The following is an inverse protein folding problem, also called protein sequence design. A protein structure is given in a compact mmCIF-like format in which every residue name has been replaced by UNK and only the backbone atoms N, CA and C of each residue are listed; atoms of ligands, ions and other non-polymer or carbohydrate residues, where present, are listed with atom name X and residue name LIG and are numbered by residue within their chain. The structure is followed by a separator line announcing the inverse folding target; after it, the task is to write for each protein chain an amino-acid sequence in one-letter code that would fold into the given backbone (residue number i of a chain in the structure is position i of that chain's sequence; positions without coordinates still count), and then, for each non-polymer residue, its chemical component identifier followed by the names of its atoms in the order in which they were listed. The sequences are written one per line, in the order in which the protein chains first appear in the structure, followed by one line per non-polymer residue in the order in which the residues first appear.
data_IF_186462511562
#
_entry.id   IF_186462511562
#
_cell.length_a   1.000
_cell.length_b   1.000
_cell.length_c   1.000
_cell.angle_alpha   90.00
_cell.angle_beta   90.00
_cell.angle_gamma   90.00
#
_symmetry.space_group_name_H-M   'P 1'
#
loop_
_entity.id
_entity.type
_entity.pdbx_description
1 polymer ?
#
# COMPACT_ATOMS: atom_id res chain seq x y z
N UNK A 1 -40.42 14.22 -10.11
CA UNK A 1 -39.57 15.64 -9.06
C UNK A 1 -39.11 14.89 -7.63
N UNK A 2 -38.04 14.24 -7.55
CA UNK A 2 -37.28 13.95 -6.32
C UNK A 2 -36.97 15.00 -5.36
N UNK A 3 -37.46 14.79 -4.38
CA UNK A 3 -36.58 16.35 -3.76
C UNK A 3 -35.97 15.29 -2.05
N UNK A 4 -34.91 14.80 -2.23
CA UNK A 4 -34.19 14.72 -0.66
C UNK A 4 -33.92 15.26 0.28
N UNK A 5 -34.34 15.14 1.22
CA UNK A 5 -34.88 15.38 2.17
C UNK A 5 -33.39 15.17 3.47
N UNK A 6 -32.28 15.51 3.28
CA UNK A 6 -31.38 15.50 4.16
C UNK A 6 -31.41 16.10 5.59
N UNK A 7 -31.76 14.95 6.47
CA UNK A 7 -31.52 15.39 8.19
C UNK A 7 -30.32 15.66 8.56
N UNK A 8 -29.80 17.03 9.04
CA UNK A 8 -28.79 17.11 10.09
C UNK A 8 -28.99 16.99 10.86
N UNK A 9 -28.03 16.09 12.17
CA UNK A 9 -28.05 16.12 13.53
C UNK A 9 -26.87 16.82 13.64
N UNK A 10 -26.82 17.76 14.64
CA UNK A 10 -26.08 18.51 14.76
C UNK A 10 -24.94 17.95 16.14
N UNK A 11 -23.81 17.83 15.72
CA UNK A 11 -22.85 17.20 16.70
C UNK A 11 -21.93 18.16 17.33
N UNK A 12 -22.42 18.71 18.41
CA UNK A 12 -21.72 19.36 19.72
C UNK A 12 -23.06 20.21 20.52
N UNK A 13 -23.85 19.72 21.63
CA UNK A 13 -24.22 20.38 22.69
C UNK A 13 -23.44 19.53 23.61
N UNK A 14 -22.99 21.22 24.75
CA UNK A 14 -22.24 20.39 26.16
C UNK A 14 -23.72 19.90 26.90
N UNK A 15 -23.54 18.55 27.71
CA UNK A 15 -24.51 17.91 28.64
C UNK A 15 -24.32 18.85 29.91
N UNK A 16 -25.77 18.99 29.71
CA UNK A 16 -26.10 19.36 31.32
C UNK A 16 -27.47 18.95 31.33
N UNK A 17 -26.92 18.50 33.05
CA UNK A 17 -27.79 17.19 33.23
C UNK A 17 -29.10 18.24 34.20
N UNK A 18 -30.27 16.94 34.11
CA UNK A 18 -30.57 16.90 35.08
C UNK A 18 -32.25 15.81 34.77
N UNK A 19 -32.13 15.17 35.78
CA UNK A 19 -33.27 13.71 36.27
C UNK A 19 -34.55 13.44 35.70
N UNK A 20 -34.79 12.41 35.34
CA UNK A 20 -35.96 11.40 35.96
C UNK A 20 -36.03 10.50 34.99
N UNK A 21 -36.46 9.07 36.04
CA UNK A 21 -36.92 8.40 36.12
C UNK A 21 -37.72 7.61 35.34
N UNK A 22 -37.85 6.37 34.40
CA UNK A 22 -38.75 5.39 34.13
C UNK A 22 -37.92 4.05 33.26
N UNK A 23 -37.62 3.37 33.67
CA UNK A 23 -38.46 1.92 33.82
C UNK A 23 -39.22 1.32 32.87
N UNK A 24 -38.57 0.27 32.52
CA UNK A 24 -39.31 -1.09 31.93
C UNK A 24 -38.44 -1.10 30.10
N UNK A 25 -37.64 -1.64 29.36
CA UNK A 25 -37.98 -3.42 30.22
C UNK A 25 -36.77 -4.20 28.74
N UNK A 26 -36.26 -5.14 28.89
CA UNK A 26 -35.12 -5.75 28.26
C UNK A 26 -35.96 -6.87 27.11
N UNK A 27 -35.43 -6.01 25.71
CA UNK A 27 -35.97 -7.04 24.78
C UNK A 27 -34.32 -7.53 24.31
N UNK A 28 -34.95 -9.31 24.94
CA UNK A 28 -34.43 -10.44 24.40
C UNK A 28 -34.56 -10.30 22.70
N UNK A 29 -33.45 -10.18 21.78
CA UNK A 29 -33.88 -10.44 20.86
C UNK A 29 -33.15 -11.65 20.33
N UNK A 30 -33.22 -12.71 19.88
CA UNK A 30 -32.71 -14.90 19.66
C UNK A 30 -31.71 -14.22 18.87
N UNK A 31 -30.84 -15.43 19.20
CA UNK A 31 -30.05 -15.80 18.53
C UNK A 31 -30.65 -16.93 17.46
N UNK A 32 -30.24 -16.70 16.18
CA UNK A 32 -30.60 -17.95 15.43
C UNK A 32 -29.09 -18.85 15.47
N UNK A 33 -29.60 -20.08 16.14
CA UNK A 33 -28.56 -21.35 15.68
C UNK A 33 -29.27 -21.55 14.44
N UNK A 34 -27.84 -22.01 13.49
CA UNK A 34 -26.94 -22.76 13.14
C UNK A 34 -27.47 -23.62 12.07
N UNK A 35 -26.84 -23.65 11.12
CA UNK A 35 -27.10 -24.65 10.05
C UNK A 35 -25.38 -25.04 9.72
N UNK A 36 -25.39 -26.09 9.93
CA UNK A 36 -24.09 -26.94 9.66
C UNK A 36 -24.60 -28.16 8.31
N UNK A 37 -23.99 -27.66 7.19
CA UNK A 37 -24.04 -28.45 6.37
C UNK A 37 -22.30 -28.62 5.67
N UNK A 38 -21.39 -28.89 6.28
CA UNK A 38 -20.90 -30.81 5.23
C UNK A 38 -21.01 -31.39 3.78
N UNK A 39 -19.91 -31.16 3.65
CA UNK A 39 -19.28 -32.15 2.76
C UNK A 39 -19.11 -31.88 1.35
N UNK A 40 -17.78 -32.21 0.61
CA UNK A 40 -17.20 -32.57 -0.36
C UNK A 40 -17.19 -31.92 -1.66
N UNK A 41 -16.23 -32.11 -2.20
CA UNK A 41 -15.41 -33.34 -2.80
C UNK A 41 -13.63 -32.76 -3.34
N UNK A 42 -13.26 -33.69 -3.05
CA UNK A 42 -11.79 -33.91 -3.46
C UNK A 42 -11.76 -33.48 -4.85
N UNK A 43 -10.68 -32.73 -5.44
CA UNK A 43 -10.38 -32.88 -6.83
C UNK A 43 -8.75 -32.26 -6.74
N UNK A 44 -8.21 -33.97 -6.65
CA UNK A 44 -7.02 -34.24 -7.20
C UNK A 44 -5.96 -33.13 -7.94
N UNK A 45 -5.23 -33.44 -6.94
CA UNK A 45 -3.85 -33.67 -6.93
C UNK A 45 -3.04 -33.91 -8.22
N UNK A 46 -2.58 -32.77 -9.40
CA UNK A 46 -1.59 -33.57 -10.24
C UNK A 46 -0.64 -33.26 -10.12
N UNK A 47 0.40 -34.35 -10.41
CA UNK A 47 1.33 -34.15 -10.26
C UNK A 47 1.84 -33.52 -11.46
N UNK A 48 3.20 -32.21 -11.22
CA UNK A 48 3.99 -31.18 -12.35
C UNK A 48 5.52 -32.10 -12.84
N UNK A 49 4.94 -32.51 -13.91
CA UNK A 49 6.62 -32.77 -14.66
C UNK A 49 7.68 -32.30 -14.35
N UNK A 50 8.78 -32.73 -14.43
CA UNK A 50 10.06 -32.15 -14.10
C UNK A 50 10.39 -31.54 -15.66
N UNK A 51 9.95 -30.63 -16.47
CA UNK A 51 10.44 -30.23 -17.99
C UNK A 51 12.23 -30.08 -17.70
N UNK A 52 12.72 -30.74 -18.32
CA UNK A 52 14.15 -30.72 -18.52
C UNK A 52 14.39 -29.28 -19.38
N UNK A 53 15.55 -28.19 -18.24
CA UNK A 53 15.32 -26.93 -18.81
C UNK A 53 17.21 -27.22 -19.52
N UNK A 54 17.35 -26.99 -20.80
CA UNK A 54 18.50 -26.85 -21.31
C UNK A 54 19.45 -25.56 -21.27
N UNK A 55 20.33 -25.51 -20.67
CA UNK A 55 21.69 -24.45 -20.54
C UNK A 55 21.39 -23.47 -21.55
N UNK A 56 20.83 -22.30 -21.47
CA UNK A 56 21.23 -21.14 -22.65
C UNK A 56 22.24 -20.63 -21.70
N UNK A 57 23.31 -20.89 -21.76
CA UNK A 57 24.64 -20.08 -22.35
C UNK A 57 24.42 -18.91 -23.10
N UNK A 58 24.47 -17.48 -22.90
CA UNK A 58 24.57 -16.48 -23.94
C UNK A 58 24.18 -15.18 -23.09
N UNK A 59 26.03 -14.27 -22.96
CA UNK A 59 25.91 -13.16 -23.28
C UNK A 59 25.55 -12.12 -22.12
N UNK A 60 26.65 -11.72 -22.04
CA UNK A 60 27.18 -10.40 -21.27
C UNK A 60 26.32 -9.16 -21.96
N UNK A 61 25.41 -8.33 -21.21
CA UNK A 61 25.70 -7.38 -21.91
C UNK A 61 26.14 -6.30 -20.67
N UNK A 62 27.14 -5.70 -20.90
CA UNK A 62 27.96 -4.80 -20.62
C UNK A 62 27.39 -3.39 -21.39
N UNK A 63 26.92 -2.60 -20.80
CA UNK A 63 25.86 -1.54 -21.26
C UNK A 63 26.71 -0.14 -20.94
N UNK A 64 27.86 0.44 -21.50
CA UNK A 64 28.32 1.44 -21.25
C UNK A 64 27.79 2.56 -21.07
N UNK A 65 27.55 3.12 -19.71
CA UNK A 65 27.57 4.41 -19.93
C UNK A 65 27.39 5.86 -21.43
N UNK A 66 26.26 5.70 -21.65
CA UNK A 66 26.37 6.84 -22.21
C UNK A 66 25.51 8.06 -21.08
N UNK A 67 26.38 8.80 -21.40
CA UNK A 67 26.46 10.55 -20.67
C UNK A 67 25.86 11.13 -21.88
N UNK A 68 24.61 11.27 -22.31
CA UNK A 68 24.39 11.82 -23.53
C UNK A 68 23.17 12.92 -23.02
N UNK A 69 23.54 14.28 -23.03
CA UNK A 69 23.17 15.59 -22.19
C UNK A 69 21.68 15.95 -23.29
N UNK A 70 20.44 15.09 -23.38
CA UNK A 70 19.29 15.21 -24.02
C UNK A 70 18.01 15.54 -22.64
N UNK A 71 17.44 16.57 -22.74
CA UNK A 71 16.03 17.02 -22.19
C UNK A 71 14.60 15.99 -22.50
N UNK A 72 15.52 14.77 -22.14
CA UNK A 72 14.28 13.67 -22.68
C UNK A 72 13.18 13.34 -21.42
N UNK A 73 12.54 13.34 -20.73
CA UNK A 73 11.91 13.56 -19.90
C UNK A 73 12.12 11.71 -19.72
N UNK A 74 12.67 11.56 -18.36
CA UNK A 74 13.52 10.04 -18.19
C UNK A 74 11.66 9.62 -17.49
N UNK A 75 11.64 8.53 -17.85
CA UNK A 75 10.12 7.97 -17.30
C UNK A 75 10.78 7.37 -15.62
N UNK A 76 9.24 7.04 -15.09
CA UNK A 76 9.98 6.65 -13.45
C UNK A 76 10.27 5.36 -13.12
N UNK A 77 11.54 5.12 -12.44
CA UNK A 77 12.10 3.99 -12.15
C UNK A 77 12.04 3.64 -10.94
N UNK A 78 11.93 2.28 -10.62
CA UNK A 78 11.99 1.36 -9.52
C UNK A 78 12.93 0.26 -9.28
N UNK A 79 13.82 0.57 -8.79
CA UNK A 79 14.84 -0.43 -8.32
C UNK A 79 15.28 -0.71 -6.80
N UNK A 80 15.56 -2.16 -6.81
CA UNK A 80 15.81 -2.30 -5.18
C UNK A 80 17.43 -2.19 -4.81
N UNK A 81 16.93 -1.54 -3.63
CA UNK A 81 18.79 -0.79 -3.21
C UNK A 81 19.45 -1.94 -2.50
N UNK A 82 20.51 -1.53 -3.61
CA UNK A 82 21.84 -2.50 -3.44
C UNK A 82 22.51 -2.80 -2.08
N UNK A 83 22.18 -1.83 -0.80
CA UNK A 83 22.68 -1.56 -0.14
C UNK A 83 21.67 -2.23 0.94
N UNK A 84 20.44 -2.30 0.91
CA UNK A 84 19.06 -2.79 1.82
C UNK A 84 17.95 -3.68 0.82
N UNK A 85 18.33 -5.17 0.56
CA UNK A 85 17.25 -5.76 -0.22
C UNK A 85 15.70 -5.49 0.48
N UNK A 86 15.37 -5.23 1.50
CA UNK A 86 14.20 -4.56 1.80
C UNK A 86 13.53 -3.29 1.58
N UNK A 87 14.43 -2.60 0.50
CA UNK A 87 14.19 -1.23 0.29
C UNK A 87 13.96 -1.65 -1.54
N UNK A 88 13.61 -0.08 -1.45
CA UNK A 88 13.24 0.35 -3.13
C UNK A 88 13.68 1.37 -3.46
N UNK A 89 14.50 2.08 -3.87
CA UNK A 89 14.97 3.63 -4.72
C UNK A 89 14.25 3.52 -6.05
N UNK A 90 13.00 4.68 -5.69
CA UNK A 90 12.14 5.17 -6.52
C UNK A 90 12.54 6.58 -7.09
N UNK A 91 12.85 6.38 -8.55
CA UNK A 91 13.22 7.84 -8.91
C UNK A 91 12.31 8.27 -10.26
N UNK A 92 11.72 9.48 -9.75
CA UNK A 92 10.88 10.33 -10.20
C UNK A 92 11.46 11.13 -11.84
N UNK A 93 10.42 11.18 -12.93
CA UNK A 93 10.51 11.69 -14.33
C UNK A 93 11.52 13.32 -13.97
N UNK A 94 11.37 14.10 -12.52
CA UNK A 94 12.09 15.16 -12.41
C UNK A 94 13.53 14.68 -11.67
N UNK A 95 13.92 13.63 -11.68
CA UNK A 95 15.00 13.27 -11.50
C UNK A 95 14.53 13.12 -9.26
N UNK A 96 13.39 14.00 -8.46
CA UNK A 96 13.57 13.47 -7.52
C UNK A 96 13.89 12.17 -7.24
N UNK A 97 14.50 11.73 -6.10
CA UNK A 97 14.35 10.61 -5.39
C UNK A 97 13.75 10.03 -3.82
N UNK A 98 13.54 8.69 -3.80
CA UNK A 98 12.80 8.03 -2.76
C UNK A 98 13.19 6.92 -1.95
N UNK A 99 13.82 6.56 -1.31
CA UNK A 99 13.70 5.49 -0.47
C UNK A 99 12.09 4.83 0.06
N UNK A 100 11.92 3.28 -0.42
CA UNK A 100 10.65 2.75 0.46
C UNK A 100 10.82 1.64 0.47
N UNK A 101 9.76 1.17 1.43
CA UNK A 101 9.89 -0.40 2.03
C UNK A 101 9.05 -1.20 0.76
N UNK A 102 10.11 -2.49 -0.06
CA UNK A 102 9.74 -3.43 -0.96
C UNK A 102 8.55 -3.72 -0.85
N UNK A 103 7.75 -4.20 -0.19
CA UNK A 103 6.80 -5.03 0.42
C UNK A 103 5.86 -4.60 0.43
N UNK A 104 5.11 -3.92 0.02
CA UNK A 104 3.53 -3.85 0.29
C UNK A 104 2.83 -3.95 1.25
N UNK A 105 2.17 -3.38 2.73
CA UNK A 105 1.63 -3.75 3.88
C UNK A 105 0.84 -4.15 3.82
N UNK A 106 -0.08 -4.55 2.40
CA UNK A 106 -1.85 -4.69 2.54
C UNK A 106 -1.68 -6.14 2.75
N UNK A 107 -0.74 -7.24 1.91
CA UNK A 107 -0.46 -8.62 1.69
C UNK A 107 0.72 -9.43 1.27
N UNK A 108 1.69 -8.24 1.08
CA UNK A 108 3.40 -8.57 1.24
C UNK A 108 3.77 -8.50 -0.32
N UNK A 109 2.87 -7.88 -1.16
CA UNK A 109 3.45 -7.67 -2.63
C UNK A 109 4.71 -7.05 -2.76
N UNK A 110 5.63 -7.70 -3.95
CA UNK A 110 6.97 -7.28 -4.33
C UNK A 110 6.75 -5.93 -5.02
N UNK A 111 6.78 -4.46 -4.44
CA UNK A 111 6.52 -3.47 -5.17
C UNK A 111 8.02 -2.89 -6.40
N UNK A 112 8.41 -3.68 -6.31
CA UNK A 112 9.25 -3.81 -7.13
C UNK A 112 9.71 -3.99 -8.37
N UNK A 113 8.55 -5.27 -8.49
CA UNK A 113 7.93 -5.94 -9.90
C UNK A 113 6.61 -5.40 -10.04
N UNK A 114 5.88 -5.08 -8.93
CA UNK A 114 4.62 -4.63 -8.71
C UNK A 114 3.68 -3.13 -8.71
N UNK A 115 4.85 -2.76 -8.01
CA UNK A 115 4.59 -1.31 -8.33
C UNK A 115 4.95 -0.54 -9.12
N UNK A 116 4.01 0.88 -9.58
CA UNK A 116 4.04 1.87 -10.68
C UNK A 116 3.71 2.97 -9.60
N UNK A 117 4.23 4.10 -10.05
CA UNK A 117 4.35 5.61 -9.68
C UNK A 117 3.72 6.62 -11.01
N UNK A 118 3.00 6.99 -10.11
CA UNK A 118 1.36 7.82 -10.83
C UNK A 118 2.24 9.39 -10.20
N UNK A 119 3.09 9.95 -10.84
CA UNK A 119 3.37 11.04 -10.97
C UNK A 119 2.07 12.31 -11.56
N UNK A 120 1.20 12.22 -12.42
CA UNK A 120 0.38 13.25 -13.23
C UNK A 120 -0.84 12.94 -12.61
N UNK A 121 -1.24 11.99 -12.02
CA UNK A 121 -2.71 11.34 -11.97
C UNK A 121 -3.47 11.81 -10.59
N UNK A 122 -2.63 12.56 -9.70
CA UNK A 122 -3.30 13.24 -8.32
C UNK A 122 -2.76 14.59 -8.44
N UNK A 123 -3.78 15.39 -7.84
CA UNK A 123 -3.94 16.79 -7.90
C UNK A 123 -2.39 17.49 -7.08
N UNK A 124 -1.96 18.20 -7.21
CA UNK A 124 -0.36 18.78 -6.62
C UNK A 124 -0.42 18.22 -4.54
N UNK A 125 -1.44 19.21 -4.29
CA UNK A 125 -1.23 18.46 -2.86
C UNK A 125 -1.70 17.03 -2.35
N UNK A 126 -1.49 15.77 -2.87
CA UNK A 126 -1.42 14.67 -2.89
C UNK A 126 0.16 14.26 -3.18
N UNK A 127 0.51 14.76 -4.31
CA UNK A 127 2.19 14.87 -5.48
C UNK A 127 1.76 13.43 -5.54
N UNK A 128 2.88 13.02 -5.94
CA UNK A 128 3.10 11.56 -6.71
C UNK A 128 2.83 10.53 -5.55
N UNK A 129 2.68 9.16 -5.85
CA UNK A 129 1.67 8.21 -6.02
C UNK A 129 2.86 7.01 -6.17
N UNK A 130 3.02 6.10 -5.20
CA UNK A 130 3.33 4.70 -5.26
C UNK A 130 2.09 4.13 -5.61
N UNK A 131 1.81 2.95 -6.45
CA UNK A 131 0.34 2.08 -6.59
C UNK A 131 0.97 0.73 -6.81
N UNK A 132 0.47 -0.03 -5.23
CA UNK A 132 0.62 -1.48 -6.14
C UNK A 132 -0.21 -1.76 -7.05
N UNK A 133 0.20 -2.42 -7.95
CA UNK A 133 -1.00 -2.80 -9.25
C UNK A 133 -1.68 -3.99 -9.18
N UNK A 134 -1.19 -4.67 -7.64
CA UNK A 134 -1.91 -5.97 -7.11
C UNK A 134 -3.53 -5.73 -6.77
N UNK A 135 -3.40 -4.59 -5.83
CA UNK A 135 -4.93 -4.09 -4.90
C UNK A 135 -5.05 -2.84 -5.67
N UNK A 136 -4.38 -1.74 -5.96
CA UNK A 136 -4.65 -0.92 -6.05
C UNK A 136 -4.41 -0.11 -4.86
N UNK A 137 -3.57 -0.34 -4.01
CA UNK A 137 -2.59 0.70 -2.92
C UNK A 137 -1.87 1.65 -3.06
N UNK A 138 -2.26 2.68 -2.57
CA UNK A 138 -1.64 3.91 -3.05
C UNK A 138 -1.11 4.49 -1.79
N UNK A 139 0.20 4.93 -1.86
CA UNK A 139 1.25 5.42 -1.34
C UNK A 139 1.92 7.02 -1.30
N UNK A 140 1.16 8.22 -0.71
CA UNK A 140 1.72 9.04 -1.37
C UNK A 140 3.30 9.12 -0.98
N UNK A 141 4.29 9.74 -1.78
CA UNK A 141 5.86 9.93 -1.64
C UNK A 141 5.62 10.92 -0.96
N UNK A 142 5.89 11.76 -1.47
CA UNK A 142 5.92 13.17 -0.08
C UNK A 142 4.86 13.48 1.16
N UNK A 143 4.68 12.34 1.30
CA UNK A 143 3.36 12.15 2.75
C UNK A 143 4.33 11.00 3.40
N UNK A 144 5.28 10.78 3.27
CA UNK A 144 5.85 9.87 4.09
C UNK A 144 5.36 7.88 3.88
N UNK A 145 4.66 7.81 2.91
CA UNK A 145 3.91 6.94 2.42
C UNK A 145 2.62 6.46 3.12
N UNK A 146 1.77 7.65 3.09
CA UNK A 146 0.41 7.41 4.22
C UNK A 146 -0.40 6.96 2.76
N UNK A 147 -1.19 6.07 3.35
CA UNK A 147 -2.18 5.57 2.11
C UNK A 147 -3.48 6.66 2.21
N UNK A 148 -4.40 6.56 1.43
CA UNK A 148 -5.55 7.35 1.50
C UNK A 148 -6.94 6.74 2.50
N UNK A 149 -6.84 6.10 2.84
CA UNK A 149 -7.46 5.29 4.04
C UNK A 149 -6.81 5.54 5.41
N UNK A 150 -5.68 5.44 5.86
CA UNK A 150 -4.72 5.77 6.38
C UNK A 150 -4.62 4.42 7.30
N UNK A 151 -4.81 3.42 7.12
CA UNK A 151 -5.35 2.06 7.53
C UNK A 151 -4.03 1.22 7.22
N UNK A 152 -2.97 1.63 6.41
CA UNK A 152 -1.60 0.88 6.00
C UNK A 152 -0.92 2.13 5.15
N UNK A 153 0.40 2.10 6.23
CA UNK A 153 1.57 3.34 5.52
C UNK A 153 2.71 2.48 5.41
N UNK A 154 3.63 2.64 3.87
CA UNK A 154 4.76 2.33 3.77
C UNK A 154 6.08 3.02 4.31
N UNK A 155 7.26 2.78 4.96
CA UNK A 155 7.89 3.69 5.30
C UNK A 155 8.85 4.46 3.93
N UNK A 156 7.91 5.88 3.23
CA UNK A 156 9.09 6.27 2.18
C UNK A 156 9.49 7.78 2.57
N UNK A 157 10.74 7.74 1.89
CA UNK A 157 11.85 8.30 2.68
C UNK A 157 12.14 9.20 1.24
N UNK A 158 12.37 10.53 1.42
CA UNK A 158 13.36 11.70 0.38
C UNK A 158 14.85 11.09 0.50
N UNK A 159 15.78 11.18 -1.03
CA UNK A 159 16.80 10.99 -1.01
C UNK A 159 17.71 12.47 -1.27
N UNK A 160 18.82 13.42 -0.82
CA UNK A 160 19.63 12.66 0.19
C UNK A 160 18.28 12.52 1.53
N UNK A 161 18.74 11.87 2.50
CA UNK A 161 17.70 12.00 3.95
C UNK A 161 17.54 12.79 5.03
N UNK A 162 17.55 14.17 4.55
CA UNK A 162 17.68 14.71 5.88
C UNK A 162 16.33 15.08 7.10
N UNK A 163 15.46 14.28 6.54
CA UNK A 163 14.18 14.05 7.40
C UNK A 163 13.68 12.98 7.34
N UNK A 164 14.25 11.85 7.08
CA UNK A 164 13.36 10.63 7.83
C UNK A 164 13.38 10.51 8.89
N UNK A 165 12.19 9.93 9.93
CA UNK A 165 12.38 9.14 11.10
C UNK A 165 12.67 7.81 10.82
N UNK A 166 14.64 7.36 11.06
CA UNK A 166 14.69 6.00 10.74
C UNK A 166 13.43 5.76 12.02
N UNK A 167 12.97 4.36 11.67
CA UNK A 167 12.37 3.79 12.66
C UNK A 167 13.63 2.68 13.08
N UNK A 168 14.17 3.95 14.48
CA UNK A 168 15.48 3.00 15.12
C UNK A 168 14.67 1.91 15.75
N UNK A 169 15.20 0.30 14.77
CA UNK A 169 14.71 -0.69 15.67
C UNK A 169 15.19 -0.73 17.11
N UNK A 170 14.34 0.06 18.16
CA UNK A 170 14.61 -0.80 19.37
C UNK A 170 13.88 -1.54 19.38
N UNK A 171 14.35 -2.89 19.87
CA UNK A 171 14.57 -4.12 19.70
C UNK A 171 13.49 -3.53 21.10
N UNK A 172 12.14 -4.91 20.77
CA UNK A 172 11.40 -4.65 21.92
C UNK A 172 11.87 -5.93 22.62
N UNK A 173 12.57 -5.58 23.80
CA UNK A 173 13.03 -6.36 24.69
C UNK A 173 11.72 -6.70 25.52
N UNK A 174 11.58 -8.11 25.06
CA UNK A 174 10.88 -8.92 25.91
C UNK A 174 11.05 -9.71 26.53
#
# INVERSE_FOLDING_TARGET
MFVPTIRYKRVNEPENGNESSVNQQPIEQEKPAGTQSLSREATQEKPPQPTKQEPVSGTVSTDEKNDDVDDAKKEPTIEVDPSDNERILLTLSDGRKYTADRYCPHAGADLSYLGEIAEDEYPPEIGPVLMCTLHYWEFALEKGGRSGGGISTLNICPVPSDSCPVKENKALQW
#
